data_IF_763251388849
#
_entry.id   IF_763251388849
#
_cell.length_a   1.000
_cell.length_b   1.000
_cell.length_c   1.000
_cell.angle_alpha   90.00
_cell.angle_beta   90.00
_cell.angle_gamma   90.00
#
_symmetry.space_group_name_H-M   'P 1'
#
loop_
_entity.id
_entity.type
_entity.pdbx_description
1 polymer ?
#
# COMPACT_ATOMS: atom_id res chain seq x y z
N UNK A 1 -65.93 -46.17 7.20
CA UNK A 1 -65.77 -46.48 6.11
C UNK A 1 -63.74 -46.62 6.00
N UNK A 2 -63.03 -47.86 6.10
CA UNK A 2 -61.86 -47.80 6.26
C UNK A 2 -61.34 -47.10 4.87
N UNK A 3 -60.52 -46.40 5.01
CA UNK A 3 -59.12 -46.33 3.96
C UNK A 3 -57.82 -46.42 4.77
N UNK A 4 -56.96 -47.62 3.84
CA UNK A 4 -55.53 -48.25 3.87
C UNK A 4 -54.86 -47.30 3.53
N UNK A 5 -53.99 -47.78 4.71
CA UNK A 5 -52.10 -47.29 4.48
C UNK A 5 -51.29 -47.73 3.39
N UNK A 6 -50.47 -46.73 3.13
CA UNK A 6 -49.69 -46.92 2.09
C UNK A 6 -48.74 -45.90 2.60
N UNK A 7 -47.17 -47.05 3.22
CA UNK A 7 -46.02 -46.42 3.50
C UNK A 7 -44.99 -46.75 2.32
N UNK A 8 -44.60 -45.58 1.34
CA UNK A 8 -43.38 -46.10 0.25
C UNK A 8 -41.99 -45.66 1.21
N UNK A 9 -41.38 -46.95 1.93
CA UNK A 9 -39.95 -46.48 2.02
C UNK A 9 -39.29 -46.35 0.92
N UNK A 10 -38.98 -45.28 0.92
CA UNK A 10 -37.76 -44.77 -0.44
C UNK A 10 -36.10 -44.84 0.82
N UNK A 11 -35.84 -46.16 0.00
CA UNK A 11 -33.99 -46.57 -0.13
C UNK A 11 -33.57 -45.08 -0.91
N UNK A 12 -32.96 -44.44 -0.22
CA UNK A 12 -31.82 -43.35 -0.50
C UNK A 12 -30.16 -44.08 -0.34
N UNK A 13 -29.57 -44.58 -1.10
CA UNK A 13 -28.26 -44.94 -0.68
C UNK A 13 -27.33 -43.49 -0.57
N UNK A 14 -26.92 -43.40 0.93
CA UNK A 14 -25.75 -42.94 0.83
C UNK A 14 -24.70 -42.98 0.39
N UNK A 15 -24.22 -43.08 -0.97
CA UNK A 15 -22.58 -43.08 -1.58
C UNK A 15 -22.13 -41.91 -0.24
N UNK A 16 -21.42 -43.15 -0.11
CA UNK A 16 -19.74 -42.56 0.63
C UNK A 16 -18.73 -41.77 -0.08
N UNK A 17 -18.86 -40.06 -0.31
CA UNK A 17 -17.99 -39.56 -0.82
C UNK A 17 -17.03 -39.99 0.34
N UNK A 18 -15.88 -40.84 -0.80
CA UNK A 18 -14.47 -40.37 -0.32
C UNK A 18 -13.89 -38.91 0.20
N UNK A 19 -13.63 -38.55 1.55
CA UNK A 19 -12.83 -37.43 1.94
C UNK A 19 -11.60 -36.73 1.04
N UNK A 20 -11.38 -35.58 0.50
CA UNK A 20 -10.16 -35.34 -0.22
C UNK A 20 -9.27 -36.16 0.41
N UNK A 21 -8.39 -36.27 -0.35
CA UNK A 21 -6.92 -36.94 0.15
C UNK A 21 -6.52 -35.64 0.34
N UNK A 22 -5.63 -35.88 1.91
CA UNK A 22 -5.22 -34.29 2.56
C UNK A 22 -3.60 -34.17 0.96
N UNK A 23 -4.27 -32.47 0.97
CA UNK A 23 -3.82 -31.96 -0.16
C UNK A 23 -2.25 -31.59 0.70
N UNK A 24 -1.07 -32.11 0.17
CA UNK A 24 0.19 -31.88 0.47
C UNK A 24 0.44 -30.73 1.33
N UNK A 25 0.39 -30.90 2.71
CA UNK A 25 1.17 -30.17 3.89
C UNK A 25 2.53 -30.25 3.59
N UNK A 26 3.19 -29.26 3.59
CA UNK A 26 4.58 -29.20 2.87
C UNK A 26 4.71 -28.75 4.89
N UNK A 27 5.25 -30.14 5.28
CA UNK A 27 5.54 -30.20 6.49
C UNK A 27 7.32 -29.17 6.72
N UNK A 28 7.00 -27.74 6.80
CA UNK A 28 8.65 -27.11 7.46
C UNK A 28 9.08 -27.79 8.77
N UNK A 29 9.92 -27.91 8.22
CA UNK A 29 10.59 -29.76 9.45
C UNK A 29 11.37 -28.27 10.93
N UNK A 30 10.30 -28.48 11.90
CA UNK A 30 10.24 -27.53 13.14
C UNK A 30 11.29 -27.04 13.99
N UNK A 31 12.35 -27.74 13.35
CA UNK A 31 13.76 -27.89 13.95
C UNK A 31 14.75 -26.80 13.22
N UNK A 32 13.74 -25.60 12.70
CA UNK A 32 14.84 -24.85 12.24
C UNK A 32 15.09 -23.69 13.64
N UNK A 33 16.73 -23.27 13.66
CA UNK A 33 16.95 -22.89 15.03
C UNK A 33 16.62 -21.74 15.15
N UNK A 34 16.23 -21.33 15.79
CA UNK A 34 15.70 -20.12 16.77
C UNK A 34 16.24 -18.74 16.62
N UNK A 35 17.51 -18.66 16.02
CA UNK A 35 18.02 -17.60 15.48
C UNK A 35 18.74 -17.90 14.55
N UNK A 36 18.68 -18.69 13.42
CA UNK A 36 18.85 -17.85 11.90
C UNK A 36 17.69 -18.11 11.09
N UNK A 37 18.07 -16.66 10.85
CA UNK A 37 17.65 -15.67 9.39
C UNK A 37 17.76 -17.11 8.28
N UNK A 38 16.65 -17.65 8.45
CA UNK A 38 16.47 -18.44 7.44
C UNK A 38 15.97 -17.70 5.97
N UNK A 39 16.57 -17.81 5.13
CA UNK A 39 16.46 -17.66 4.21
C UNK A 39 15.78 -18.39 3.02
N UNK A 40 13.83 -18.13 2.89
CA UNK A 40 13.57 -19.45 2.12
C UNK A 40 12.87 -18.70 0.94
N UNK A 41 13.25 -19.48 -0.09
CA UNK A 41 12.64 -18.50 -1.17
C UNK A 41 11.37 -18.75 -1.65
N UNK A 42 11.15 -17.29 -2.18
CA UNK A 42 9.94 -17.03 -2.22
C UNK A 42 8.87 -18.41 -3.03
N UNK A 43 9.28 -18.94 -4.02
CA UNK A 43 8.76 -20.33 -4.78
C UNK A 43 7.94 -21.31 -3.41
N UNK A 44 8.67 -21.20 -2.60
CA UNK A 44 8.47 -22.38 -1.61
C UNK A 44 7.04 -21.75 -0.32
N UNK A 45 7.12 -20.65 -0.56
CA UNK A 45 6.14 -19.96 0.18
C UNK A 45 4.99 -19.30 -0.82
N UNK A 46 5.12 -19.69 -2.02
CA UNK A 46 3.46 -19.08 -3.15
C UNK A 46 2.72 -19.80 -2.79
N UNK A 47 2.36 -21.41 -2.43
CA UNK A 47 1.28 -22.09 -2.04
C UNK A 47 0.97 -21.70 -0.96
N UNK A 48 1.22 -20.83 0.32
CA UNK A 48 1.18 -20.45 1.34
C UNK A 48 0.73 -19.09 1.60
N UNK A 49 0.88 -18.41 0.20
CA UNK A 49 0.30 -17.01 -0.08
C UNK A 49 -1.24 -17.32 -0.57
N UNK A 50 -2.22 -16.66 -0.05
CA UNK A 50 -3.67 -16.36 -0.60
C UNK A 50 -3.18 -16.20 -1.58
N UNK A 51 -4.38 -16.86 -2.77
CA UNK A 51 -3.74 -16.38 -4.08
C UNK A 51 -4.78 -14.94 -4.69
N UNK A 52 -4.35 -14.03 -4.11
CA UNK A 52 -5.20 -12.87 -3.77
C UNK A 52 -4.05 -11.88 -3.34
N UNK A 53 -2.75 -12.06 -2.60
CA UNK A 53 -1.83 -11.07 -2.89
C UNK A 53 -1.33 -10.94 -4.15
N UNK A 54 -1.56 -9.25 -4.39
CA UNK A 54 -1.06 -8.78 -5.95
C UNK A 54 0.41 -9.30 -5.81
N UNK A 55 0.64 -9.51 -7.30
CA UNK A 55 2.14 -9.50 -7.48
C UNK A 55 2.86 -7.66 -7.79
N UNK A 56 3.21 -7.30 -6.45
CA UNK A 56 3.83 -5.84 -6.19
C UNK A 56 5.18 -6.57 -5.77
N UNK A 57 6.22 -6.46 -6.64
CA UNK A 57 7.55 -6.71 -6.67
C UNK A 57 8.02 -5.26 -6.94
N UNK A 58 7.26 -4.35 -5.54
CA UNK A 58 8.08 -2.79 -5.37
C UNK A 58 8.85 -2.91 -4.00
N UNK A 59 10.30 -2.39 -4.15
CA UNK A 59 11.21 -2.54 -3.03
C UNK A 59 10.31 -1.33 -1.75
N UNK A 60 10.25 -1.95 -0.59
CA UNK A 60 10.34 -1.80 0.53
C UNK A 60 8.66 -2.20 1.11
N UNK A 61 8.13 -2.65 -0.13
CA UNK A 61 6.88 -3.46 0.47
C UNK A 61 7.31 -4.35 1.72
N UNK A 62 6.67 -4.49 2.63
CA UNK A 62 6.37 -5.68 3.67
C UNK A 62 5.11 -6.18 3.67
N UNK A 63 4.42 -7.70 3.85
CA UNK A 63 3.09 -7.92 4.28
C UNK A 63 3.39 -8.19 5.76
N UNK A 64 2.49 -7.89 6.79
CA UNK A 64 2.83 -8.41 8.05
C UNK A 64 1.45 -8.64 8.61
N UNK A 65 1.71 -9.86 9.06
CA UNK A 65 0.44 -10.73 9.58
C UNK A 65 0.03 -10.76 11.18
N UNK A 66 -1.19 -11.16 11.26
CA UNK A 66 -1.55 -10.90 12.58
C UNK A 66 -1.15 -12.08 13.58
N UNK A 67 -0.83 -13.34 12.64
CA UNK A 67 -0.57 -15.05 13.79
C UNK A 67 0.75 -15.15 13.02
N UNK A 68 1.27 -16.27 13.64
CA UNK A 68 2.19 -17.06 13.42
C UNK A 68 2.02 -17.76 11.67
N UNK A 69 2.75 -17.89 10.76
CA UNK A 69 2.99 -18.71 9.41
C UNK A 69 1.81 -18.14 8.08
N UNK A 70 2.15 -16.60 8.53
CA UNK A 70 1.43 -16.10 7.68
C UNK A 70 0.10 -16.45 7.66
N UNK A 71 -0.61 -16.20 8.81
CA UNK A 71 -1.47 -16.40 9.10
C UNK A 71 -2.70 -15.30 9.78
N UNK A 72 -3.71 -15.25 9.66
CA UNK A 72 -4.68 -14.34 10.53
C UNK A 72 -4.88 -12.83 9.50
N UNK A 73 -5.06 -11.78 9.70
CA UNK A 73 -5.16 -10.10 9.41
C UNK A 73 -4.36 -9.85 8.96
N UNK A 74 -3.82 -9.59 7.67
CA UNK A 74 -2.82 -9.20 7.21
C UNK A 74 -2.97 -7.77 6.51
N UNK A 75 -1.63 -7.09 6.46
CA UNK A 75 -1.18 -5.25 6.07
C UNK A 75 0.07 -5.37 5.00
N UNK A 76 -0.60 -4.84 4.31
CA UNK A 76 0.66 -4.44 3.34
C UNK A 76 1.01 -3.12 3.48
N UNK A 77 2.25 -2.97 3.57
CA UNK A 77 3.02 -1.68 4.06
C UNK A 77 4.04 -1.23 3.28
N UNK A 78 4.21 -0.19 2.65
CA UNK A 78 5.37 0.21 1.90
C UNK A 78 6.57 1.04 2.89
N UNK A 79 7.35 0.70 3.67
CA UNK A 79 8.02 1.64 4.00
C UNK A 79 9.47 2.44 3.38
N UNK A 80 9.67 2.52 1.97
CA UNK A 80 10.84 2.94 1.53
C UNK A 80 10.85 4.56 1.68
N UNK A 81 11.75 4.92 2.32
CA UNK A 81 12.00 6.40 2.85
C UNK A 81 11.27 7.15 3.40
N UNK A 82 10.27 6.05 3.87
CA UNK A 82 9.48 7.02 4.67
C UNK A 82 9.30 5.62 6.37
N UNK A 83 8.89 6.55 7.47
CA UNK A 83 8.83 5.74 8.41
C UNK A 83 7.11 5.40 8.81
N UNK A 84 6.54 4.20 8.97
CA UNK A 84 5.37 3.89 9.10
C UNK A 84 5.33 3.84 10.59
N UNK A 85 4.76 4.52 11.00
CA UNK A 85 3.93 4.40 12.98
C UNK A 85 3.08 3.61 13.03
N UNK A 86 2.20 3.56 12.82
CA UNK A 86 0.90 3.32 12.58
C UNK A 86 0.61 1.96 12.56
N UNK A 87 1.29 0.65 12.76
CA UNK A 87 1.23 -0.44 12.80
C UNK A 87 0.66 -0.97 14.02
N UNK A 88 -0.61 -1.66 13.48
CA UNK A 88 -1.34 -1.79 14.76
C UNK A 88 -0.54 -2.55 16.07
N UNK A 89 -0.95 -2.08 16.97
CA UNK A 89 0.05 -2.41 18.52
C UNK A 89 -0.25 -3.84 18.91
N UNK A 90 1.20 -4.89 18.71
CA UNK A 90 0.98 -6.12 19.58
C UNK A 90 -0.20 -7.08 18.68
N UNK A 91 0.36 -6.55 17.94
CA UNK A 91 -0.72 -7.23 16.23
C UNK A 91 0.40 -7.84 15.29
N UNK A 92 1.79 -7.57 15.10
CA UNK A 92 2.66 -8.59 14.18
C UNK A 92 3.12 -9.87 14.79
N UNK A 93 2.86 -11.03 14.24
CA UNK A 93 3.58 -12.03 14.61
C UNK A 93 4.35 -12.73 13.69
N UNK A 94 4.16 -12.45 12.40
CA UNK A 94 4.97 -13.24 11.18
C UNK A 94 5.09 -11.75 9.87
N UNK A 95 5.83 -11.99 9.26
CA UNK A 95 6.03 -10.88 8.22
C UNK A 95 6.60 -11.93 6.93
N UNK A 96 6.35 -10.76 5.60
CA UNK A 96 7.36 -11.12 4.37
C UNK A 96 7.53 -9.94 4.15
N UNK A 97 8.99 -9.82 3.72
CA UNK A 97 9.62 -8.69 3.24
C UNK A 97 10.09 -8.85 1.81
N UNK A 98 9.51 -7.94 0.45
CA UNK A 98 9.96 -7.72 -0.50
C UNK A 98 11.55 -7.39 -1.00
N UNK A 99 12.13 -8.21 -1.74
CA UNK A 99 13.69 -7.79 -2.17
C UNK A 99 13.43 -6.50 -2.64
N UNK A 100 15.07 -6.27 -2.08
CA UNK A 100 15.28 -5.04 -2.90
C UNK A 100 16.31 -3.66 -2.06
N UNK A 101 15.48 -4.06 -0.86
CA UNK A 101 15.73 -3.15 0.40
C UNK A 101 16.45 -3.61 2.26
N UNK A 102 17.14 -2.76 2.46
CA UNK A 102 17.07 -3.20 3.93
C UNK A 102 16.12 -2.38 4.61
N UNK A 103 15.58 -3.22 6.06
CA UNK A 103 14.53 -2.56 6.38
C UNK A 103 14.54 -2.63 8.26
N UNK A 104 14.57 -1.62 8.77
CA UNK A 104 14.81 -1.52 10.62
C UNK A 104 13.69 -1.69 10.86
N UNK A 105 12.87 -2.65 11.74
CA UNK A 105 11.94 -2.67 12.40
C UNK A 105 11.64 -2.38 13.73
N UNK A 106 11.22 -1.63 14.73
CA UNK A 106 11.48 -0.59 15.54
C UNK A 106 10.30 -1.00 17.08
N UNK A 107 10.79 -1.15 18.26
CA UNK A 107 9.34 -1.14 18.95
C UNK A 107 9.31 0.24 19.82
N UNK A 108 9.96 1.21 18.45
CA UNK A 108 9.33 2.92 18.82
C UNK A 108 8.19 2.86 17.59
N UNK A 109 7.37 4.21 18.24
CA UNK A 109 6.53 4.69 16.72
C UNK A 109 7.32 5.18 16.09
N UNK A 110 8.17 5.82 16.31
CA UNK A 110 8.90 7.14 15.47
C UNK A 110 9.78 6.47 14.56
N UNK A 111 10.53 5.44 14.52
CA UNK A 111 11.41 4.70 13.59
C UNK A 111 12.61 5.62 14.48
N UNK A 112 12.94 6.05 15.76
CA UNK A 112 13.55 6.40 16.85
C UNK A 112 15.00 5.63 16.78
N UNK A 113 16.15 5.87 16.80
CA UNK A 113 17.09 4.98 16.71
C UNK A 113 17.71 4.47 17.94
N UNK A 114 17.06 5.24 19.22
CA UNK A 114 16.85 4.90 20.62
C UNK A 114 16.48 3.47 21.19
N UNK A 115 15.74 2.94 20.56
CA UNK A 115 15.04 2.12 20.67
C UNK A 115 15.90 0.65 20.15
N UNK A 116 15.10 -0.65 20.57
CA UNK A 116 15.55 -1.72 19.79
C UNK A 116 14.96 -1.89 18.02
N UNK A 117 16.05 -2.17 17.41
CA UNK A 117 15.28 -2.49 16.11
C UNK A 117 16.45 -3.72 15.74
N UNK A 118 15.21 -4.76 14.96
CA UNK A 118 15.41 -5.59 14.33
C UNK A 118 16.19 -5.11 12.62
N UNK A 119 16.64 -5.00 11.82
CA UNK A 119 17.31 -4.88 11.02
C UNK A 119 17.78 -6.10 9.73
N UNK A 120 16.71 -5.74 8.88
CA UNK A 120 16.54 -7.19 7.81
C UNK A 120 17.08 -6.64 6.27
N UNK A 121 17.86 -7.65 5.60
CA UNK A 121 18.82 -7.16 4.63
C UNK A 121 17.65 -7.82 3.60
N UNK A 122 17.04 -7.30 2.87
CA UNK A 122 16.18 -8.65 1.89
C UNK A 122 16.40 -7.95 0.43
N UNK A 123 18.05 -7.57 -0.04
CA UNK A 123 18.38 -6.94 -1.17
C UNK A 123 19.03 -7.67 -2.28
N UNK A 124 19.13 -9.66 -1.72
CA UNK A 124 19.25 -10.11 -3.10
C UNK A 124 17.90 -11.15 -2.76
N UNK A 125 17.11 -11.55 -1.94
CA UNK A 125 16.05 -12.08 -2.06
C UNK A 125 14.79 -11.32 -1.46
N UNK A 126 13.60 -12.31 -1.48
CA UNK A 126 12.33 -12.20 -1.20
C UNK A 126 12.52 -12.51 0.40
N UNK A 127 12.74 -12.22 1.51
CA UNK A 127 12.79 -12.73 3.07
C UNK A 127 11.35 -12.41 3.50
N UNK A 128 11.42 -13.81 4.58
CA UNK A 128 10.38 -14.26 5.32
C UNK A 128 10.25 -14.96 7.15
N UNK A 129 9.85 -14.37 7.93
CA UNK A 129 9.49 -14.68 9.22
C UNK A 129 8.45 -15.33 9.41
N UNK A 130 8.27 -16.72 9.11
CA UNK A 130 7.33 -17.43 10.01
C UNK A 130 6.69 -17.50 11.37
N UNK A 131 7.96 -16.49 12.04
CA UNK A 131 7.73 -16.50 13.39
C UNK A 131 8.68 -15.48 13.71
N UNK A 132 7.95 -14.48 14.21
CA UNK A 132 8.85 -13.10 14.75
C UNK A 132 9.68 -13.21 16.61
N UNK A 133 9.70 -14.30 16.92
CA UNK A 133 9.73 -14.91 18.25
C UNK A 133 9.84 -13.76 18.77
N UNK A 134 10.78 -13.45 19.61
CA UNK A 134 11.06 -12.83 20.91
C UNK A 134 10.27 -11.07 20.10
N UNK A 135 10.20 -10.57 19.02
CA UNK A 135 10.03 -9.74 18.11
C UNK A 135 8.24 -9.51 18.14
N UNK A 136 7.69 -11.01 18.24
CA UNK A 136 6.55 -11.21 18.20
C UNK A 136 5.71 -10.06 18.86
N UNK A 137 4.55 -9.36 17.94
CA UNK A 137 3.49 -8.17 19.12
C UNK A 137 4.59 -6.94 19.53
N UNK A 138 5.66 -7.02 19.55
CA UNK A 138 6.41 -5.78 19.98
C UNK A 138 6.87 -4.73 18.55
N UNK A 139 6.56 -5.12 17.30
CA UNK A 139 6.52 -4.23 15.99
C UNK A 139 5.71 -2.94 16.13
N UNK A 140 6.07 -1.63 16.21
CA UNK A 140 5.26 -0.39 16.33
C UNK A 140 5.43 0.38 15.02
N UNK A 141 6.94 0.18 14.57
CA UNK A 141 7.24 0.93 13.37
C UNK A 141 8.13 0.25 12.48
N UNK A 142 8.37 0.69 10.77
CA UNK A 142 9.14 0.01 10.36
C UNK A 142 9.59 1.65 9.22
N UNK A 143 11.01 1.17 8.45
CA UNK A 143 11.57 2.05 7.49
C UNK A 143 12.33 1.44 7.24
N UNK A 144 12.48 1.26 5.71
CA UNK A 144 13.17 0.91 4.49
C UNK A 144 14.20 1.69 4.00
N UNK A 145 15.34 1.47 3.44
CA UNK A 145 16.60 2.48 2.60
C UNK A 145 16.83 0.91 1.60
N UNK A 146 16.90 1.88 0.44
CA UNK A 146 17.85 0.76 -0.28
C UNK A 146 18.75 1.07 -0.76
N UNK A 147 19.99 0.01 -1.51
CA UNK A 147 21.45 -0.29 -1.14
C UNK A 147 22.57 1.40 -1.83
N UNK A 148 21.39 2.41 -2.33
CA UNK A 148 22.33 3.15 -2.54
C UNK A 148 22.55 3.95 -1.55
N UNK A 149 21.95 4.26 -0.90
CA UNK A 149 21.71 4.59 0.35
C UNK A 149 22.73 3.85 1.79
N UNK A 150 22.32 2.54 1.40
CA UNK A 150 22.87 2.22 2.57
C UNK A 150 25.12 1.87 2.86
N UNK A 151 25.40 2.57 1.82
CA UNK A 151 26.91 2.88 1.72
C UNK A 151 27.51 3.71 2.09
N UNK A 152 26.73 5.26 1.83
CA UNK A 152 27.39 6.05 2.85
C UNK A 152 26.44 6.38 4.11
N UNK A 153 27.13 6.77 5.00
CA UNK A 153 27.09 7.03 6.42
C UNK A 153 25.52 8.15 5.92
N UNK A 154 24.56 7.92 6.13
CA UNK A 154 23.20 8.85 5.39
C UNK A 154 22.95 9.52 6.20
N UNK A 155 24.19 10.40 6.79
CA UNK A 155 23.73 11.65 7.19
C UNK A 155 22.07 11.81 6.54
N UNK A 156 21.22 12.45 7.24
CA UNK A 156 19.72 12.72 6.69
C UNK A 156 19.63 13.67 5.66
N UNK A 157 20.47 14.44 5.47
CA UNK A 157 20.64 15.26 4.53
C UNK A 157 20.68 14.92 3.05
N UNK A 158 20.43 13.88 2.87
CA UNK A 158 21.58 13.43 1.23
C UNK A 158 19.65 12.30 0.43
N UNK A 159 18.65 12.56 1.15
CA UNK A 159 17.25 12.00 0.43
C UNK A 159 16.96 13.27 0.21
N UNK A 160 17.17 13.18 -1.59
CA UNK A 160 16.71 14.02 -2.16
C UNK A 160 15.19 14.86 -2.10
N UNK A 161 15.45 15.50 -0.97
CA UNK A 161 14.11 16.52 -0.35
C UNK A 161 12.75 16.36 -1.74
N UNK A 162 11.76 16.13 -1.69
CA UNK A 162 10.76 16.42 -1.93
C UNK A 162 10.44 17.86 -3.29
N UNK A 163 10.53 17.24 -4.68
CA UNK A 163 10.56 18.18 -5.34
C UNK A 163 9.09 19.05 -5.57
N UNK A 164 8.65 20.13 -5.92
CA UNK A 164 7.69 20.50 -6.45
C UNK A 164 6.82 19.56 -7.08
N UNK A 165 5.72 19.42 -7.08
CA UNK A 165 4.72 18.93 -7.77
C UNK A 165 5.13 16.70 -7.46
N UNK A 166 5.63 16.77 -6.94
CA UNK A 166 5.48 15.39 -6.07
C UNK A 166 4.69 15.25 -5.64
N UNK A 167 4.14 14.02 -4.99
CA UNK A 167 2.39 13.60 -4.51
C UNK A 167 2.79 12.38 -3.77
N UNK A 168 2.08 12.36 -2.75
CA UNK A 168 1.73 10.66 -2.32
C UNK A 168 0.46 10.39 -2.43
N UNK A 169 -0.02 9.48 -3.04
CA UNK A 169 -1.36 9.07 -3.50
C UNK A 169 -1.37 7.53 -2.31
N UNK A 170 -2.73 7.60 -2.10
CA UNK A 170 -2.94 6.41 -1.07
C UNK A 170 -4.26 6.00 -1.10
N UNK A 171 -4.70 5.00 -1.29
CA UNK A 171 -5.89 4.08 -1.46
C UNK A 171 -6.72 3.92 -0.84
N UNK A 172 -6.64 4.61 0.55
CA UNK A 172 -7.69 4.34 1.66
C UNK A 172 -7.29 5.79 2.22
N UNK A 173 -8.29 6.27 2.94
CA UNK A 173 -8.25 7.09 3.97
C UNK A 173 -7.21 7.13 5.24
N UNK A 174 -6.47 8.15 5.57
CA UNK A 174 -5.23 8.47 7.11
C UNK A 174 -4.35 7.75 6.46
N UNK A 175 -3.90 7.95 5.20
CA UNK A 175 -2.81 6.95 4.40
C UNK A 175 -2.28 5.56 4.30
N UNK A 176 -3.39 5.12 4.62
CA UNK A 176 -3.41 3.67 4.68
C UNK A 176 -3.49 2.62 3.27
N UNK A 177 -3.49 1.64 3.28
CA UNK A 177 -3.53 1.01 1.93
C UNK A 177 -2.46 0.98 1.12
N UNK A 178 -3.19 0.56 -0.77
CA UNK A 178 -1.54 0.75 -1.08
C UNK A 178 -1.35 2.64 -1.39
N UNK A 179 -0.15 2.97 -0.92
CA UNK A 179 0.60 3.88 -1.39
C UNK A 179 1.50 4.13 -2.58
N UNK A 180 1.43 5.62 -3.52
CA UNK A 180 2.45 5.98 -4.39
C UNK A 180 2.78 6.92 -4.42
N UNK A 181 4.29 7.48 -4.11
CA UNK A 181 5.01 8.50 -4.31
C UNK A 181 5.53 8.44 -5.98
N UNK A 182 4.96 9.80 -6.36
CA UNK A 182 5.78 10.26 -8.26
C UNK A 182 5.15 11.89 -8.55
N UNK A 183 5.82 12.26 -9.33
CA UNK A 183 5.63 13.79 -9.40
C UNK A 183 5.07 13.57 -10.69
N UNK A 184 4.06 14.70 -10.56
CA UNK A 184 3.38 14.89 -11.52
C UNK A 184 3.46 16.24 -12.37
N UNK A 185 4.76 16.93 -12.11
CA UNK A 185 5.27 18.19 -12.80
C UNK A 185 5.47 18.08 -14.20
N UNK A 186 3.87 19.12 -14.90
CA UNK A 186 3.73 19.81 -16.18
C UNK A 186 3.66 18.72 -16.86
N UNK A 187 2.41 17.11 -15.97
CA UNK A 187 2.23 16.38 -16.95
C UNK A 187 0.63 16.29 -16.60
N UNK A 188 -0.13 15.40 -17.25
CA UNK A 188 -0.90 14.81 -16.78
C UNK A 188 -0.82 13.18 -16.06
N UNK A 189 -1.47 13.27 -15.13
CA UNK A 189 -1.51 11.82 -14.27
C UNK A 189 -3.15 11.49 -14.30
N UNK A 190 -3.17 10.14 -15.41
CA UNK A 190 -4.90 9.91 -16.09
C UNK A 190 -4.53 8.54 -15.51
N UNK A 191 -3.87 7.96 -15.48
CA UNK A 191 -4.06 6.46 -14.88
C UNK A 191 -4.56 6.14 -13.12
N UNK A 192 -5.17 7.54 -12.47
CA UNK A 192 -6.04 6.55 -11.65
C UNK A 192 -7.50 6.34 -11.84
N UNK A 193 -7.60 5.18 -10.88
CA UNK A 193 -9.11 4.54 -11.13
C UNK A 193 -9.30 5.19 -9.95
N UNK A 194 -11.08 4.74 -10.69
CA UNK A 194 -12.59 5.42 -9.99
C UNK A 194 -12.43 4.37 -8.74
N UNK A 195 -12.69 5.47 -7.40
CA UNK A 195 -12.65 4.99 -6.50
C UNK A 195 -11.27 5.10 -5.95
N UNK A 196 -10.28 4.88 -6.49
CA UNK A 196 -9.03 4.59 -5.37
C UNK A 196 -8.86 5.93 -4.56
N UNK A 197 -8.71 7.01 -5.10
CA UNK A 197 -7.81 8.06 -4.20
C UNK A 197 -8.48 8.36 -3.42
N UNK A 198 -8.19 8.12 -1.73
CA UNK A 198 -8.54 8.76 -0.97
C UNK A 198 -7.68 9.55 0.28
N UNK A 199 -6.43 9.54 -0.27
CA UNK A 199 -5.99 10.56 0.99
C UNK A 199 -4.36 10.95 -0.14
N UNK A 200 -4.09 12.02 0.54
CA UNK A 200 -3.01 12.71 -0.24
C UNK A 200 -2.01 13.44 0.73
N UNK A 201 -0.68 13.38 0.07
CA UNK A 201 0.35 14.36 0.50
C UNK A 201 0.68 15.03 -0.45
N UNK A 202 0.33 16.90 -0.79
CA UNK A 202 1.12 17.23 -1.82
C UNK A 202 2.42 18.25 -1.45
N UNK A 203 3.27 17.79 -2.11
CA UNK A 203 4.57 18.27 -1.63
C UNK A 203 5.06 19.97 -1.60
N UNK A 204 5.36 20.43 -0.73
CA UNK A 204 5.32 22.37 -1.07
C UNK A 204 6.22 22.56 -2.68
N UNK A 205 5.67 23.41 -2.91
CA UNK A 205 6.15 24.33 -4.47
C UNK A 205 5.04 24.07 -5.79
N UNK A 206 4.50 23.50 -5.93
CA UNK A 206 3.64 23.90 -6.21
C UNK A 206 2.28 23.97 -6.56
N UNK A 207 0.97 23.94 -7.44
CA UNK A 207 -0.25 24.10 -7.90
C UNK A 207 -0.40 22.93 -8.68
N UNK A 208 -1.65 22.00 -8.09
CA UNK A 208 -2.32 20.84 -8.52
C UNK A 208 -3.28 21.03 -8.71
N UNK A 209 -4.40 20.99 -9.67
CA UNK A 209 -5.62 20.49 -10.18
C UNK A 209 -6.24 19.00 -10.47
N UNK A 210 -6.86 19.01 -9.33
CA UNK A 210 -7.48 17.16 -9.56
C UNK A 210 -8.84 17.11 -10.34
N UNK A 211 -8.97 16.41 -11.30
CA UNK A 211 -10.32 16.57 -11.97
C UNK A 211 -11.17 14.83 -12.14
N UNK A 212 -11.83 14.94 -12.32
CA UNK A 212 -13.06 13.65 -12.06
C UNK A 212 -13.44 13.18 -13.40
N UNK A 213 -12.29 13.73 -14.11
CA UNK A 213 -12.09 13.27 -15.94
C UNK A 213 -11.05 13.05 -15.84
N UNK A 214 -10.39 12.05 -16.84
CA UNK A 214 -9.58 11.94 -17.52
C UNK A 214 -8.95 12.37 -17.91
N UNK A 215 -7.06 12.67 -18.71
CA UNK A 215 -7.00 13.97 -19.40
C UNK A 215 -6.77 15.03 -18.48
N UNK A 216 -7.23 15.74 -17.51
CA UNK A 216 -7.06 17.04 -16.63
C UNK A 216 -7.91 17.87 -17.53
N UNK A 217 -9.15 17.93 -17.87
CA UNK A 217 -9.92 18.96 -18.60
C UNK A 217 -9.77 19.67 -17.64
N UNK A 218 -9.98 21.41 -17.67
CA UNK A 218 -10.50 21.95 -16.90
C UNK A 218 -11.52 22.33 -16.05
N UNK A 219 -12.97 22.17 -17.48
CA UNK A 219 -13.91 22.44 -16.66
C UNK A 219 -14.63 20.96 -16.14
N UNK A 220 -13.86 20.71 -15.54
CA UNK A 220 -14.20 18.70 -14.64
C UNK A 220 -13.15 18.92 -13.50
N UNK A 221 -12.66 20.34 -12.98
CA UNK A 221 -11.89 20.18 -11.97
C UNK A 221 -12.89 19.98 -10.42
N UNK A 222 -12.42 19.40 -9.62
CA UNK A 222 -13.02 19.31 -8.83
C UNK A 222 -12.23 19.78 -7.33
N UNK A 223 -10.74 20.03 -7.34
CA UNK A 223 -10.18 20.96 -6.50
C UNK A 223 -9.13 20.93 -7.25
N UNK A 224 -8.89 22.31 -6.69
CA UNK A 224 -7.15 23.29 -7.09
C UNK A 224 -6.47 23.77 -5.66
N UNK A 225 -5.40 22.88 -5.39
CA UNK A 225 -4.80 23.04 -4.17
C UNK A 225 -2.93 24.16 -4.82
N UNK A 226 -3.15 24.78 -3.68
CA UNK A 226 -1.98 25.39 -3.48
C UNK A 226 -0.87 24.96 -2.59
N UNK A 227 0.11 24.48 -2.81
CA UNK A 227 1.08 24.04 -1.49
C UNK A 227 2.38 24.80 -1.79
N UNK A 228 2.29 26.01 -2.59
CA UNK A 228 3.22 26.81 -2.56
C UNK A 228 4.36 26.99 -1.24
N UNK A 229 3.51 27.90 -0.81
CA UNK A 229 3.79 28.03 0.71
C UNK A 229 4.46 26.88 1.52
N UNK A 230 3.73 25.78 1.61
CA UNK A 230 3.93 24.58 2.42
C UNK A 230 3.14 23.53 1.91
N UNK A 231 3.85 22.35 2.27
CA UNK A 231 3.21 21.12 1.83
C UNK A 231 1.95 21.04 2.42
N UNK A 232 0.87 20.20 1.72
CA UNK A 232 -0.64 20.31 1.93
C UNK A 232 -0.52 18.70 2.32
N UNK A 233 -2.03 18.45 3.19
CA UNK A 233 -2.31 17.18 3.86
C UNK A 233 -3.50 16.75 3.77
N UNK A 234 -4.00 15.70 2.89
CA UNK A 234 -5.47 15.31 3.41
C UNK A 234 -5.54 14.02 3.52
N UNK A 235 -5.53 14.09 5.00
CA UNK A 235 -6.07 12.36 5.66
C UNK A 235 -7.03 12.13 5.19
N UNK A 236 -7.88 12.93 5.21
CA UNK A 236 -9.32 12.34 4.46
C UNK A 236 -9.89 13.05 3.39
N UNK A 237 -10.14 12.68 2.07
CA UNK A 237 -10.41 13.47 1.04
C UNK A 237 -11.79 13.82 0.93
N UNK A 238 -12.66 12.61 1.77
CA UNK A 238 -14.06 12.94 2.27
C UNK A 238 -15.08 12.96 0.57
N UNK A 239 -15.58 14.54 0.58
CA UNK A 239 -16.68 14.74 -0.80
C UNK A 239 -15.88 14.38 -1.97
N UNK A 240 -14.30 14.14 -1.86
CA UNK A 240 -13.94 14.11 -3.41
C UNK A 240 -13.05 13.04 -2.99
N UNK A 241 -13.16 11.77 -2.38
CA UNK A 241 -12.37 10.44 -1.92
C UNK A 241 -12.64 9.86 -2.81
N UNK A 242 -12.55 8.77 -4.11
CA UNK A 242 -13.07 7.86 -4.81
C UNK A 242 -13.42 9.08 -6.19
N UNK A 243 -12.83 10.03 -6.30
CA UNK A 243 -13.85 10.66 -7.47
C UNK A 243 -12.93 11.15 -8.31
N UNK A 244 -11.75 11.69 -8.11
CA UNK A 244 -10.39 11.75 -8.71
C UNK A 244 -9.83 10.62 -9.33
N UNK A 245 -9.82 11.22 -10.89
CA UNK A 245 -9.30 9.98 -11.94
C UNK A 245 -8.00 10.72 -12.26
N UNK A 246 -7.73 12.24 -12.79
CA UNK A 246 -6.92 12.31 -12.77
C UNK A 246 -6.32 13.90 -12.25
N UNK A 247 -4.98 14.13 -12.21
CA UNK A 247 -4.52 15.00 -11.16
C UNK A 247 -3.23 15.98 -12.45
N UNK A 248 -2.80 17.40 -12.16
CA UNK A 248 -2.14 17.92 -13.03
C UNK A 248 -1.32 19.34 -11.92
N UNK A 249 -0.08 18.78 -11.88
CA UNK A 249 0.45 20.14 -10.73
C UNK A 249 1.33 20.90 -12.30
N UNK A 250 1.68 22.27 -11.70
CA UNK A 250 2.40 23.19 -12.22
C UNK A 250 2.68 23.78 -11.22
N UNK A 251 4.42 24.58 -11.35
CA UNK A 251 5.27 25.07 -10.52
C UNK A 251 4.59 26.72 -11.08
N UNK A 252 4.54 27.80 -9.94
CA UNK A 252 4.30 28.94 -9.97
C UNK A 252 4.97 29.53 -10.62
N UNK A 253 4.38 30.42 -11.89
CA UNK A 253 4.49 31.48 -12.96
C UNK A 253 4.81 30.31 -14.01
N UNK A 254 4.62 28.97 -13.69
CA UNK A 254 4.62 28.05 -15.23
C UNK A 254 3.24 27.93 -15.91
N UNK A 255 2.62 28.71 -15.16
CA UNK A 255 1.10 28.54 -15.93
C UNK A 255 1.23 28.67 -16.98
N UNK A 256 0.89 27.74 -18.29
CA UNK A 256 0.62 28.12 -19.87
C UNK A 256 -0.54 29.55 -20.18
N UNK A 257 0.35 30.81 -20.33
CA UNK A 257 -0.61 31.53 -20.10
C UNK A 257 -1.50 31.75 -20.69
N UNK A 258 -3.13 30.84 -21.05
CA UNK A 258 -3.48 30.62 -21.94
C UNK A 258 -3.71 31.38 -23.42
N UNK A 259 -3.64 30.44 -24.17
CA UNK A 259 -4.75 30.99 -25.72
C UNK A 259 -5.50 32.17 -25.11
N UNK A 260 -5.20 33.16 -24.68
CA UNK A 260 -6.72 34.39 -25.19
C UNK A 260 -7.90 33.72 -26.04
N UNK A 261 -8.87 32.83 -25.74
CA UNK A 261 -9.66 32.90 -26.86
C UNK A 261 -10.10 34.03 -26.47
N UNK A 262 -9.94 34.44 -27.92
CA UNK A 262 -11.07 35.32 -28.19
C UNK A 262 -12.46 36.44 -27.62
N UNK A 263 -12.13 37.66 -27.39
CA UNK A 263 -13.61 38.00 -27.38
C UNK A 263 -14.14 37.90 -28.39
N UNK A 264 -15.76 37.43 -28.32
CA UNK A 264 -16.53 37.29 -28.91
C UNK A 264 -17.86 35.71 -28.78
N UNK A 265 -18.88 36.42 -27.84
CA UNK A 265 -20.26 36.50 -28.82
C UNK A 265 -20.99 36.21 -27.30
N UNK A 266 -22.22 37.55 -27.50
CA UNK A 266 -23.52 37.50 -27.01
C UNK A 266 -24.17 36.63 -27.75
N UNK A 267 -25.03 36.03 -26.88
CA UNK A 267 -26.96 35.55 -26.23
C UNK A 267 -27.48 35.71 -25.28
N UNK A 268 -28.41 36.40 -25.13
CA UNK A 268 -29.32 36.88 -25.18
C UNK A 268 -30.31 35.66 -24.03
N UNK A 269 -31.30 35.98 -23.08
CA UNK A 269 -31.94 34.88 -22.70
C UNK A 269 -32.98 34.58 -23.26
N UNK A 270 -33.82 33.63 -21.73
CA UNK A 270 -35.09 33.37 -21.97
C UNK A 270 -35.53 32.75 -21.15
N UNK A 271 -36.61 33.62 -20.22
CA UNK A 271 -37.49 33.86 -19.01
C UNK A 271 -37.04 33.43 -17.70
#
# INVERSE_FOLDING_TARGET
MHLKLVLLAGLLGFASAQPPSPSNAIILDSRVPKDTDTVIPRDAIEPLLLPEIPKVNVPGTTIVFSEINYKGVNQVLNALHTCISDIPTGAIHSLIQFQGVWCDYYHGRLCDGDLPKKTIDSMKSDMVWPDLGDWSGQLHSIKCVDSKQSKENINPSNAAAPSPGDLLLCDNANWQGQCLTLSVRNACLDTIHKGWLHSVVQFKGAVCAYHSTSHCERDKEVVKIDSVPEFMVWQDMKDWGGKILSIRCHLPGTEPRGSETAIGFTSKGHE
#
